data_IF_082278149032
#
_entry.id   IF_082278149032
#
_cell.length_a   1.000
_cell.length_b   1.000
_cell.length_c   1.000
_cell.angle_alpha   90.00
_cell.angle_beta   90.00
_cell.angle_gamma   90.00
#
_symmetry.space_group_name_H-M   'P 1'
#
loop_
_entity.id
_entity.type
_entity.pdbx_description
1 polymer ?
#
# COMPACT_ATOMS: atom_id res chain seq x y z
N UNK A 1 0.96 11.21 19.46
CA UNK A 1 0.43 9.86 18.34
C UNK A 1 1.60 9.34 18.36
N UNK A 2 1.41 7.39 18.75
CA UNK A 2 2.58 6.67 18.81
C UNK A 2 2.62 6.08 17.43
N UNK A 3 4.01 5.67 17.12
CA UNK A 3 4.23 5.74 16.14
C UNK A 3 3.58 3.90 15.53
N UNK A 4 3.90 3.08 16.61
CA UNK A 4 3.59 1.65 16.61
C UNK A 4 1.68 1.39 16.76
N UNK A 5 1.03 2.53 17.20
CA UNK A 5 -0.13 2.68 16.86
C UNK A 5 -0.62 2.84 15.79
N UNK A 6 0.05 3.75 15.24
CA UNK A 6 -0.47 4.27 13.55
C UNK A 6 0.47 2.89 12.55
N UNK A 7 0.99 2.69 12.92
CA UNK A 7 1.47 1.05 12.02
C UNK A 7 0.54 -0.07 12.01
N UNK A 8 0.00 -0.26 13.78
CA UNK A 8 -0.80 -1.22 13.61
C UNK A 8 -2.41 -0.42 13.09
N UNK A 9 -2.85 0.54 13.04
CA UNK A 9 -4.16 1.66 12.59
C UNK A 9 -4.11 0.84 10.72
N UNK A 10 -2.88 1.34 10.32
CA UNK A 10 -2.25 1.33 8.38
C UNK A 10 -2.73 0.07 8.61
N UNK A 11 -1.87 -1.38 9.20
CA UNK A 11 -2.40 -2.19 8.78
C UNK A 11 -3.71 -3.28 9.45
N UNK A 12 -4.35 -2.55 9.86
CA UNK A 12 -6.31 -2.99 10.05
C UNK A 12 -6.74 -2.32 9.01
N UNK A 13 -6.34 -0.86 8.44
CA UNK A 13 -7.04 -0.56 7.22
C UNK A 13 -6.85 -1.29 6.02
N UNK A 14 -6.18 -1.74 5.63
CA UNK A 14 -5.64 -2.54 4.53
C UNK A 14 -6.22 -3.75 4.65
N UNK A 15 -6.01 -4.68 5.83
CA UNK A 15 -6.91 -5.65 5.84
C UNK A 15 -8.07 -6.22 5.90
N UNK A 16 -9.13 -4.18 6.33
CA UNK A 16 -10.02 -4.20 6.73
C UNK A 16 -10.79 -5.67 7.77
N UNK A 17 -10.36 -5.85 8.55
CA UNK A 17 -10.16 -7.18 9.46
C UNK A 17 -9.07 -7.18 10.44
N UNK A 18 -9.24 -7.17 12.24
CA UNK A 18 -8.53 -7.16 13.22
C UNK A 18 -7.97 -8.52 13.03
N UNK A 19 -8.41 -9.82 12.79
CA UNK A 19 -7.65 -10.78 12.80
C UNK A 19 -6.97 -10.88 12.09
N UNK A 20 -7.13 -10.33 10.32
CA UNK A 20 -6.12 -10.71 9.17
C UNK A 20 -5.01 -9.82 9.70
N UNK A 21 -5.13 -8.58 10.43
CA UNK A 21 -3.86 -7.55 10.69
C UNK A 21 -3.19 -8.13 11.68
N UNK A 22 -3.76 -8.61 12.83
CA UNK A 22 -3.20 -9.42 13.30
C UNK A 22 -1.96 -10.32 13.14
N UNK A 23 -2.75 -11.52 12.20
CA UNK A 23 -2.02 -12.63 11.54
C UNK A 23 -0.48 -11.44 10.71
N UNK A 24 -0.60 -10.94 9.98
CA UNK A 24 0.40 -9.94 9.63
C UNK A 24 1.34 -9.31 10.37
N UNK A 25 1.28 -9.01 11.77
CA UNK A 25 1.46 -7.92 12.67
C UNK A 25 1.99 -8.98 14.01
N UNK A 26 2.03 -10.86 13.97
CA UNK A 26 1.96 -11.21 14.58
C UNK A 26 1.74 -11.35 16.41
N UNK A 27 0.58 -10.56 16.14
CA UNK A 27 -0.37 -10.12 17.02
C UNK A 27 -1.65 -10.83 17.16
N UNK A 28 -2.34 -10.99 18.47
CA UNK A 28 -3.77 -11.78 18.83
C UNK A 28 -4.73 -10.53 17.92
N UNK A 29 -5.80 -10.93 17.78
CA UNK A 29 -6.96 -9.81 17.75
C UNK A 29 -6.90 -9.02 18.85
N UNK A 30 -7.18 -9.71 19.70
CA UNK A 30 -7.52 -8.71 20.93
C UNK A 30 -7.05 -7.82 21.56
N UNK A 31 -5.35 -8.19 20.91
CA UNK A 31 -3.98 -6.91 21.05
C UNK A 31 -4.44 -5.59 20.18
N UNK A 32 -4.83 -6.21 18.81
CA UNK A 32 -4.77 -5.14 17.92
C UNK A 32 -5.89 -4.47 18.49
N UNK A 33 -7.07 -4.92 18.38
CA UNK A 33 -8.37 -4.53 18.44
C UNK A 33 -7.94 -3.07 19.89
N UNK A 34 -6.99 -3.96 21.00
CA UNK A 34 -6.70 -3.32 22.07
C UNK A 34 -6.45 -0.87 21.66
N UNK A 35 -4.94 -2.00 20.73
CA UNK A 35 -4.03 -0.88 20.19
C UNK A 35 -4.87 0.68 19.37
N UNK A 36 -5.88 -0.05 18.43
CA UNK A 36 -6.73 0.85 17.55
C UNK A 36 -7.84 1.58 18.87
N UNK A 37 -8.71 0.77 19.90
CA UNK A 37 -9.22 1.85 20.74
C UNK A 37 -8.25 2.60 21.27
N UNK A 38 -6.85 2.19 21.87
CA UNK A 38 -6.25 3.45 22.54
C UNK A 38 -5.39 4.75 21.56
N UNK A 39 -5.57 4.18 20.31
CA UNK A 39 -5.40 5.36 19.43
C UNK A 39 -7.15 6.44 19.29
N UNK A 40 -8.19 5.61 19.29
CA UNK A 40 -9.18 6.42 19.16
C UNK A 40 -9.32 7.19 20.24
N UNK A 41 -9.43 6.74 21.44
CA UNK A 41 -8.94 7.37 22.54
C UNK A 41 -8.18 8.54 22.55
N UNK A 42 -7.09 8.38 22.13
CA UNK A 42 -5.91 9.30 22.42
C UNK A 42 -6.56 10.65 21.46
N UNK A 43 -6.99 10.09 20.62
CA UNK A 43 -7.41 11.10 19.41
C UNK A 43 -8.84 11.68 19.60
N UNK A 44 -9.67 11.11 20.38
CA UNK A 44 -11.03 11.76 21.07
C UNK A 44 -11.92 11.60 19.62
N UNK A 45 -11.64 10.58 19.04
CA UNK A 45 -12.73 10.12 17.10
C UNK A 45 -12.23 9.27 17.15
N UNK A 46 -13.81 8.40 16.66
CA UNK A 46 -13.60 7.03 16.21
C UNK A 46 -12.78 7.21 14.54
N UNK A 47 -12.27 6.15 14.34
CA UNK A 47 -11.30 5.62 12.83
C UNK A 47 -12.18 4.47 12.16
N UNK A 48 -12.57 3.72 13.11
CA UNK A 48 -13.77 2.97 12.38
C UNK A 48 -15.09 2.79 12.62
N UNK A 49 -15.72 2.19 11.71
CA UNK A 49 -17.35 1.55 12.06
C UNK A 49 -16.98 0.26 11.99
N UNK A 50 -17.50 -0.53 13.70
CA UNK A 50 -17.34 -1.78 13.33
C UNK A 50 -19.12 -2.21 12.91
N UNK A 51 -19.24 -2.95 11.69
CA UNK A 51 -20.21 -3.64 11.40
C UNK A 51 -20.44 -4.94 11.12
N UNK A 52 -21.68 -5.68 11.73
CA UNK A 52 -21.36 -7.15 11.21
C UNK A 52 -21.07 -7.89 10.06
N UNK A 53 -20.67 -6.54 9.28
CA UNK A 53 -20.63 -7.14 7.82
C UNK A 53 -18.93 -7.08 7.77
N UNK A 54 -18.11 -6.10 8.65
CA UNK A 54 -16.77 -6.40 8.58
C UNK A 54 -16.24 -4.73 8.63
N UNK A 55 -15.10 -4.30 9.26
CA UNK A 55 -14.37 -2.90 9.66
C UNK A 55 -14.69 -2.09 8.50
N UNK A 56 -15.03 -0.71 8.48
CA UNK A 56 -15.27 0.13 7.45
C UNK A 56 -14.44 1.57 8.26
N UNK A 57 -13.37 2.44 7.47
CA UNK A 57 -12.91 3.47 8.09
C UNK A 57 -14.29 4.00 8.11
N UNK A 58 -14.21 5.19 9.48
CA UNK A 58 -14.62 6.81 9.33
C UNK A 58 -14.18 7.79 8.16
N UNK A 59 -14.56 8.92 8.03
CA UNK A 59 -14.49 9.90 6.99
C UNK A 59 -12.75 10.37 7.76
N UNK A 60 -12.79 10.58 8.85
CA UNK A 60 -11.32 10.79 9.55
C UNK A 60 -10.66 9.61 9.79
N UNK A 61 -10.55 8.07 10.04
CA UNK A 61 -10.23 7.07 9.39
C UNK A 61 -9.54 7.24 7.76
N UNK A 62 -10.34 7.28 6.64
CA UNK A 62 -9.65 7.77 5.51
C UNK A 62 -9.40 8.62 5.41
N UNK A 63 -8.97 10.08 5.84
CA UNK A 63 -8.14 11.34 6.04
C UNK A 63 -6.63 10.52 6.42
N UNK A 64 -6.53 9.72 7.69
CA UNK A 64 -5.13 9.27 8.52
C UNK A 64 -4.99 8.27 7.64
N UNK A 65 -5.85 7.36 6.79
CA UNK A 65 -5.05 6.06 6.44
C UNK A 65 -4.28 6.45 5.65
N UNK A 66 -4.83 7.67 4.31
CA UNK A 66 -4.22 8.05 3.15
C UNK A 66 -3.11 8.83 3.25
N UNK A 67 -2.92 9.85 4.71
CA UNK A 67 -1.47 10.33 5.19
C UNK A 67 -0.54 9.33 5.70
N UNK A 68 -0.94 8.21 6.33
CA UNK A 68 -0.15 7.38 7.09
C UNK A 68 0.39 5.99 5.67
N UNK A 69 -0.78 6.17 4.75
CA UNK A 69 0.17 5.40 3.83
C UNK A 69 1.25 5.60 3.05
N UNK A 70 0.64 6.78 2.43
CA UNK A 70 1.81 7.70 1.68
C UNK A 70 2.95 7.82 2.94
N UNK A 71 3.09 8.07 4.07
CA UNK A 71 4.36 8.16 5.40
C UNK A 71 5.49 6.85 4.87
N UNK A 72 4.29 5.57 5.16
CA UNK A 72 4.91 4.45 5.11
C UNK A 72 5.58 4.23 3.39
N UNK A 73 5.23 4.09 2.44
CA UNK A 73 5.64 4.42 1.26
C UNK A 73 6.49 5.09 1.17
N UNK A 74 7.15 6.32 1.31
CA UNK A 74 8.28 6.68 1.62
C UNK A 74 9.11 6.82 2.32
N UNK A 75 8.79 6.20 3.74
CA UNK A 75 10.08 5.37 3.99
C UNK A 75 10.38 3.85 3.67
N UNK A 76 10.02 3.27 2.88
CA UNK A 76 10.00 2.21 2.73
C UNK A 76 10.74 2.38 1.12
N UNK A 77 10.54 3.20 0.36
CA UNK A 77 11.87 4.25 -0.76
C UNK A 77 13.14 4.45 0.06
N UNK A 78 12.80 5.17 1.30
CA UNK A 78 13.93 5.58 1.88
C UNK A 78 15.12 4.30 2.32
N UNK A 79 14.44 3.62 2.73
CA UNK A 79 14.70 1.91 3.73
C UNK A 79 15.87 1.31 2.11
N UNK A 80 14.73 1.18 0.85
CA UNK A 80 15.29 0.67 -0.26
C UNK A 80 16.74 1.39 -0.75
N UNK A 81 16.66 2.58 -1.00
CA UNK A 81 17.58 3.89 -1.01
C UNK A 81 19.16 3.16 -0.17
N UNK A 82 18.79 3.05 0.95
CA UNK A 82 19.46 2.93 2.06
C UNK A 82 20.56 1.29 1.96
N UNK A 83 19.44 0.36 1.80
CA UNK A 83 20.00 -0.98 1.10
C UNK A 83 20.17 -1.35 -0.04
N UNK A 84 19.89 -0.41 -1.25
CA UNK A 84 20.40 -0.57 -2.51
C UNK A 84 22.28 -0.44 -2.56
N UNK A 85 23.15 -0.24 -1.44
CA UNK A 85 24.33 -0.15 -1.64
C UNK A 85 24.62 -1.79 -1.77
N UNK A 86 23.91 -3.04 -1.82
CA UNK A 86 24.06 -4.65 -1.80
C UNK A 86 23.57 -5.17 -2.51
N UNK A 87 22.21 -4.52 -3.04
CA UNK A 87 21.91 -5.69 -4.46
C UNK A 87 21.44 -4.73 -5.77
N UNK A 88 21.79 -4.87 -6.65
CA UNK A 88 21.29 -4.48 -7.64
C UNK A 88 20.17 -4.69 -8.13
N UNK A 89 18.95 -3.84 -8.35
CA UNK A 89 17.51 -4.46 -8.93
C UNK A 89 17.69 -5.25 -9.74
N UNK A 90 17.43 -6.69 -9.97
CA UNK A 90 16.96 -7.28 -10.94
C UNK A 90 15.75 -8.39 -11.30
N UNK A 91 15.16 -8.36 -12.55
CA UNK A 91 14.48 -9.39 -12.57
C UNK A 91 12.79 -8.40 -13.35
N UNK A 92 12.09 -9.44 -13.09
CA UNK A 92 10.69 -9.38 -14.21
C UNK A 92 9.87 -8.27 -13.45
N UNK A 93 10.00 -7.18 -14.31
CA UNK A 93 8.72 -6.16 -13.42
C UNK A 93 7.58 -5.91 -14.16
N UNK A 94 6.05 -6.62 -14.34
CA UNK A 94 4.91 -6.39 -14.55
C UNK A 94 4.28 -4.93 -14.53
N UNK A 95 4.11 -4.16 -15.29
CA UNK A 95 3.38 -2.71 -14.85
C UNK A 95 1.81 -2.66 -15.61
N UNK A 96 0.42 -3.11 -14.98
CA UNK A 96 -0.44 -3.02 -15.46
C UNK A 96 -1.24 -1.31 -15.71
N UNK A 97 -1.74 -0.71 -16.49
CA UNK A 97 -1.99 0.68 -16.43
C UNK A 97 -3.12 0.88 -17.61
N UNK A 98 -3.75 1.96 -17.62
CA UNK A 98 -5.15 2.13 -18.64
C UNK A 98 -4.02 3.00 -19.77
N UNK A 99 -4.76 2.24 -20.82
CA UNK A 99 -4.38 2.91 -22.31
C UNK A 99 -3.81 3.79 -22.53
N UNK A 100 -5.00 5.08 -22.04
CA UNK A 100 -4.61 6.53 -22.12
C UNK A 100 -3.22 6.64 -21.16
N UNK A 101 -3.11 6.40 -20.22
CA UNK A 101 -1.86 6.96 -19.35
C UNK A 101 -0.77 6.35 -19.54
N UNK A 102 -0.86 4.67 -19.84
CA UNK A 102 0.58 3.81 -20.37
C UNK A 102 0.83 4.51 -22.10
N UNK A 103 0.00 4.64 -22.92
CA UNK A 103 0.55 5.26 -23.81
C UNK A 103 1.03 6.85 -24.32
N UNK A 104 0.37 7.54 -23.46
CA UNK A 104 0.85 9.21 -23.48
C UNK A 104 1.81 9.45 -22.67
N UNK A 105 1.81 8.99 -21.08
CA UNK A 105 2.77 9.63 -20.33
C UNK A 105 3.49 8.64 -20.16
N UNK A 106 3.35 7.42 -19.59
CA UNK A 106 4.04 6.61 -18.97
C UNK A 106 5.28 6.17 -19.67
N UNK A 107 4.93 5.46 -21.75
CA UNK A 107 5.90 5.25 -22.04
C UNK A 107 6.80 6.44 -22.60
N UNK A 108 6.54 7.71 -22.51
CA UNK A 108 7.12 8.31 -22.87
C UNK A 108 8.57 8.70 -21.91
N UNK A 109 8.11 8.21 -20.45
CA UNK A 109 9.01 8.31 -19.07
C UNK A 109 10.16 7.20 -18.79
N UNK A 110 9.00 5.98 -19.41
CA UNK A 110 9.33 4.70 -19.11
C UNK A 110 11.17 4.33 -19.35
N UNK A 111 11.57 5.18 -20.26
CA UNK A 111 13.08 4.98 -20.74
C UNK A 111 14.22 5.35 -19.77
N UNK A 112 13.90 6.37 -19.13
CA UNK A 112 14.65 6.90 -17.78
C UNK A 112 14.98 5.50 -16.57
N UNK A 113 13.73 4.90 -16.29
CA UNK A 113 13.56 4.35 -15.71
C UNK A 113 14.48 2.73 -15.78
N UNK A 114 14.08 2.27 -17.31
CA UNK A 114 15.21 1.11 -17.92
C UNK A 114 17.02 1.61 -18.18
N UNK A 115 16.62 2.78 -18.26
CA UNK A 115 18.30 3.45 -18.28
C UNK A 115 19.06 3.07 -17.04
N UNK A 116 18.55 3.13 -15.72
CA UNK A 116 18.64 3.46 -14.51
C UNK A 116 18.86 2.31 -14.61
N UNK A 117 18.67 1.36 -14.50
CA UNK A 117 17.90 -0.28 -13.98
C UNK A 117 17.71 -1.41 -15.38
N UNK A 118 19.14 -1.22 -15.86
CA UNK A 118 18.84 -2.30 -16.88
C UNK A 118 18.84 -3.61 -16.94
N UNK A 119 18.61 -4.71 -16.21
CA UNK A 119 19.02 -5.42 -15.22
C UNK A 119 17.31 -5.53 -14.54
N UNK A 120 16.01 -4.42 -14.67
CA UNK A 120 15.04 -4.91 -14.77
C UNK A 120 14.41 -5.07 -16.41
N UNK A 121 13.28 -6.81 -16.30
CA UNK A 121 12.99 -6.39 -17.76
C UNK A 121 11.72 -5.95 -17.52
N UNK A 122 11.35 -4.65 -17.52
CA UNK A 122 9.97 -4.49 -17.80
C UNK A 122 9.05 -4.72 -19.11
N UNK A 123 7.74 -5.03 -18.21
CA UNK A 123 6.47 -5.40 -19.23
C UNK A 123 5.08 -4.43 -18.90
N UNK A 124 4.88 -3.57 -20.02
CA UNK A 124 4.03 -3.17 -19.71
C UNK A 124 2.80 -3.28 -20.20
N UNK A 125 1.53 -3.37 -19.50
CA UNK A 125 0.47 -4.35 -19.94
C UNK A 125 -0.99 -3.11 -19.96
N UNK A 126 -0.87 -1.97 -21.35
CA UNK A 126 -1.80 -1.48 -21.35
C UNK A 126 -3.82 -1.65 -21.23
N UNK A 127 -4.11 -1.77 -20.57
CA UNK A 127 -5.79 -2.39 -20.69
C UNK A 127 -7.12 -1.51 -19.73
N UNK A 128 -8.12 -1.20 -19.87
CA UNK A 128 -8.68 -0.44 -19.72
C UNK A 128 -9.82 -1.17 -18.73
N UNK A 129 -9.95 -2.62 -18.71
CA UNK A 129 -10.64 -3.94 -17.75
C UNK A 129 -9.91 -3.67 -16.55
N UNK A 130 -10.37 -4.22 -15.35
CA UNK A 130 -9.92 -4.49 -14.14
C UNK A 130 -8.88 -6.04 -14.12
N UNK A 131 -7.84 -5.17 -13.50
CA UNK A 131 -7.23 -7.15 -12.76
C UNK A 131 -7.26 -7.06 -11.68
N UNK A 132 -6.84 -8.23 -11.13
CA UNK A 132 -6.96 -8.56 -9.88
C UNK A 132 -5.34 -8.56 -9.28
N UNK A 133 -5.00 -7.41 -8.68
CA UNK A 133 -3.50 -8.20 -7.98
C UNK A 133 -3.59 -8.75 -7.47
N UNK A 134 -4.32 -9.37 -6.33
CA UNK A 134 -4.00 -10.72 -5.54
C UNK A 134 -3.75 -11.86 -6.37
N UNK A 135 -4.38 -11.84 -7.62
CA UNK A 135 -3.83 -13.51 -8.70
C UNK A 135 -2.72 -13.18 -9.35
N UNK A 136 -1.69 -12.10 -8.65
CA UNK A 136 -0.73 -11.73 -9.30
C UNK A 136 -0.38 -11.70 -11.11
N UNK A 137 -1.09 -10.70 -11.46
CA UNK A 137 -1.79 -10.40 -12.45
C UNK A 137 -0.58 -9.23 -13.00
N UNK A 138 -0.47 -8.34 -12.41
CA UNK A 138 0.77 -7.50 -12.20
C UNK A 138 1.69 -7.03 -10.86
N UNK A 139 3.01 -6.73 -10.86
CA UNK A 139 3.47 -6.38 -9.59
C UNK A 139 3.33 -4.54 -9.29
N UNK A 140 2.51 -3.75 -9.95
CA UNK A 140 1.82 -2.39 -10.07
C UNK A 140 0.83 -2.55 -11.06
N UNK A 141 0.28 -1.66 -10.71
CA UNK A 141 -1.35 -0.94 -11.70
C UNK A 141 -1.50 0.24 -11.39
N UNK A 142 -2.10 1.26 -11.92
CA UNK A 142 -2.48 2.63 -12.11
C UNK A 142 -3.61 2.83 -12.65
N UNK A 143 -5.04 3.25 -11.82
CA UNK A 143 -5.85 3.44 -12.19
C UNK A 143 -5.87 4.95 -12.00
N UNK A 144 -6.54 5.83 -12.77
CA UNK A 144 -7.61 6.98 -12.25
C UNK A 144 -9.16 6.69 -12.34
N UNK A 145 -9.65 6.96 -11.01
CA UNK A 145 -10.88 6.92 -10.59
C UNK A 145 -10.82 8.31 -10.89
#
# INVERSE_FOLDING_TARGET
MDWDKLRIFHAVAEAGSFTHAGGTLNLSQSAVSRQIANLEDSLHIALFHRHARGLKLTEQGEDLFSTAHDVFAQLAMAEARITENRERPEGPLMINTTVAFGSVWLTSRINTFVDRYPDIEVSLVLADNELDLSMREADAADRMT
#
